data_IF_275195863560
#
_entry.id   IF_275195863560
#
_cell.length_a   1.000
_cell.length_b   1.000
_cell.length_c   1.000
_cell.angle_alpha   90.00
_cell.angle_beta   90.00
_cell.angle_gamma   90.00
#
_symmetry.space_group_name_H-M   'P 1'
#
loop_
_entity.id
_entity.type
_entity.pdbx_description
1 polymer ?
#
# COMPACT_ATOMS: atom_id res chain seq x y z
N UNK A 1 11.42 21.30 -16.82
CA UNK A 1 11.92 22.35 -15.82
C UNK A 1 11.16 21.96 -14.99
N UNK A 2 9.43 22.58 -14.68
CA UNK A 2 8.73 22.07 -13.78
C UNK A 2 8.75 21.72 -13.22
N UNK A 3 8.81 20.00 -12.97
CA UNK A 3 8.60 19.18 -12.02
C UNK A 3 9.97 19.46 -11.08
N UNK A 4 11.05 19.39 -11.65
CA UNK A 4 12.00 19.79 -10.81
C UNK A 4 11.90 20.94 -9.76
N UNK A 5 10.93 21.69 -10.11
CA UNK A 5 10.56 23.14 -8.91
C UNK A 5 9.96 22.59 -7.56
N UNK A 6 8.59 21.18 -8.02
CA UNK A 6 7.40 20.89 -7.38
C UNK A 6 8.21 19.70 -6.78
N UNK A 7 9.59 18.87 -6.57
CA UNK A 7 9.89 18.42 -5.86
C UNK A 7 10.77 18.98 -4.82
N UNK A 8 11.06 19.92 -5.06
CA UNK A 8 12.09 20.65 -3.83
C UNK A 8 10.92 21.78 -2.66
N UNK A 9 10.05 22.10 -3.51
CA UNK A 9 9.12 23.19 -2.71
C UNK A 9 9.14 22.73 -1.50
N UNK A 10 8.90 21.64 -0.93
CA UNK A 10 8.97 20.80 0.91
C UNK A 10 10.40 21.78 1.30
N UNK A 11 11.20 21.97 0.40
CA UNK A 11 12.89 22.78 1.52
C UNK A 11 12.62 24.19 1.70
N UNK A 12 11.64 24.96 0.97
CA UNK A 12 11.15 26.24 0.87
C UNK A 12 10.12 26.38 2.27
N UNK A 13 10.07 25.34 3.44
CA UNK A 13 9.36 25.30 4.19
C UNK A 13 10.43 24.85 5.76
N UNK A 14 11.60 24.69 5.38
CA UNK A 14 12.73 24.73 6.32
C UNK A 14 13.30 26.72 6.28
N UNK A 15 13.13 27.02 7.71
CA UNK A 15 13.68 28.61 7.55
C UNK A 15 15.02 28.04 8.68
N UNK A 16 16.11 28.38 8.75
CA UNK A 16 17.35 28.51 9.77
C UNK A 16 16.97 29.56 10.30
N UNK A 17 17.35 28.97 11.87
CA UNK A 17 16.99 29.57 13.38
C UNK A 17 18.55 29.99 13.62
N UNK A 18 18.70 31.04 14.49
CA UNK A 18 19.82 32.10 14.86
C UNK A 18 20.87 30.97 15.07
N UNK A 19 20.67 29.93 15.35
CA UNK A 19 21.81 29.30 16.14
C UNK A 19 22.21 28.02 15.00
N UNK A 20 21.66 28.10 13.74
CA UNK A 20 22.15 27.68 12.30
C UNK A 20 21.15 26.27 12.12
N UNK A 21 20.69 25.68 13.35
CA UNK A 21 19.54 24.91 13.03
C UNK A 21 18.05 25.10 11.83
N UNK A 22 18.21 23.98 11.05
CA UNK A 22 16.84 23.70 10.39
C UNK A 22 15.36 23.77 10.96
N UNK A 23 14.60 24.80 11.12
CA UNK A 23 13.38 24.63 11.92
C UNK A 23 12.06 24.33 10.30
N UNK A 24 11.48 24.02 10.89
CA UNK A 24 10.20 23.74 9.77
C UNK A 24 9.25 24.39 10.29
N UNK A 25 8.69 25.30 9.58
CA UNK A 25 7.58 26.28 9.71
C UNK A 25 6.37 26.12 8.37
N UNK A 26 6.23 24.89 8.18
CA UNK A 26 5.38 24.24 7.07
C UNK A 26 3.97 23.99 7.53
N UNK A 27 3.02 24.00 7.05
CA UNK A 27 1.48 23.38 7.27
C UNK A 27 2.05 21.97 8.49
N UNK A 28 0.96 21.84 9.32
CA UNK A 28 0.90 20.81 10.10
C UNK A 28 -0.52 20.17 9.56
N UNK A 29 -0.27 18.65 9.84
CA UNK A 29 -1.85 17.70 9.91
C UNK A 29 -1.82 17.23 11.35
N UNK A 30 -2.75 17.28 11.63
CA UNK A 30 -3.85 16.69 12.97
C UNK A 30 -4.81 15.81 12.72
N UNK A 31 -4.39 14.39 13.36
CA UNK A 31 -5.82 13.43 12.64
C UNK A 31 -7.13 13.93 13.67
N UNK A 32 -8.06 13.75 13.13
CA UNK A 32 -9.49 14.31 13.46
C UNK A 32 -10.52 13.16 13.10
N UNK A 33 -10.31 11.88 13.47
CA UNK A 33 -11.08 11.21 13.22
C UNK A 33 -11.39 10.73 14.87
N UNK A 34 -12.59 9.76 14.68
CA UNK A 34 -13.62 9.35 15.87
C UNK A 34 -13.28 8.33 16.85
N UNK A 35 -12.30 7.78 16.05
CA UNK A 35 -11.36 6.72 16.65
C UNK A 35 -10.17 7.51 16.96
N UNK A 36 -9.01 6.81 17.94
CA UNK A 36 -7.89 7.26 18.39
C UNK A 36 -6.85 6.57 17.04
N UNK A 37 -6.15 7.33 16.71
CA UNK A 37 -4.93 7.21 15.32
C UNK A 37 -4.60 5.90 15.75
N UNK A 38 -4.01 5.45 16.78
CA UNK A 38 -3.65 3.96 16.72
C UNK A 38 -4.69 3.17 16.75
N UNK A 39 -5.59 3.56 16.68
CA UNK A 39 -6.99 1.92 16.68
C UNK A 39 -6.88 2.13 14.91
N UNK A 40 -7.02 3.11 14.43
CA UNK A 40 -7.08 3.64 13.19
C UNK A 40 -6.03 2.78 12.33
N UNK A 41 -4.26 3.34 12.72
CA UNK A 41 -3.15 2.54 11.78
C UNK A 41 -3.18 1.07 12.62
N UNK A 42 -3.48 0.46 13.10
CA UNK A 42 -3.79 -0.77 13.71
C UNK A 42 -4.76 -1.74 12.48
N UNK A 43 -5.56 -1.03 12.57
CA UNK A 43 -6.80 -1.79 11.40
C UNK A 43 -5.92 -1.79 10.16
N UNK A 44 -5.43 -0.32 10.20
CA UNK A 44 -4.73 -0.74 8.36
C UNK A 44 -3.83 -1.51 8.12
N UNK A 45 -2.86 -1.70 9.18
CA UNK A 45 -1.67 -2.92 9.24
C UNK A 45 -1.81 -4.42 9.65
N UNK A 46 -3.42 -4.33 9.73
CA UNK A 46 -4.03 -5.86 10.02
C UNK A 46 -4.77 -5.73 8.09
N UNK A 47 -4.91 -4.70 7.97
CA UNK A 47 -5.84 -4.96 6.37
C UNK A 47 -4.33 -4.82 5.42
N UNK A 48 -3.66 -4.29 5.40
CA UNK A 48 -2.49 -3.96 4.15
C UNK A 48 -1.65 -5.16 4.46
N UNK A 49 -1.14 -4.89 5.87
CA UNK A 49 0.17 -6.18 6.13
C UNK A 49 -0.57 -7.69 5.77
N UNK A 50 -1.29 -7.74 6.47
CA UNK A 50 -3.07 -9.05 6.42
C UNK A 50 -2.14 -9.54 4.51
N UNK A 51 -3.02 -8.35 3.77
CA UNK A 51 -3.07 -8.77 2.48
C UNK A 51 -1.91 -8.68 1.74
N UNK A 52 -0.42 -7.86 2.42
CA UNK A 52 0.81 -8.21 1.85
C UNK A 52 1.49 -9.37 2.03
N UNK A 53 1.19 -10.13 3.13
CA UNK A 53 1.62 -11.77 3.95
C UNK A 53 0.64 -12.49 3.44
N UNK A 54 -0.63 -12.56 3.20
CA UNK A 54 -1.43 -12.87 1.44
C UNK A 54 -0.98 -13.50 0.01
N UNK A 55 -0.23 -12.14 -0.33
CA UNK A 55 0.72 -12.57 -1.40
C UNK A 55 1.02 -13.46 -1.78
N UNK A 56 2.51 -13.11 -0.26
CA UNK A 56 3.69 -13.64 -0.39
C UNK A 56 3.01 -15.06 -0.25
N UNK A 57 1.89 -15.51 0.46
CA UNK A 57 1.63 -16.90 1.02
C UNK A 57 1.33 -17.43 0.21
N UNK A 58 1.07 -16.73 -0.90
CA UNK A 58 0.41 -17.53 -2.33
C UNK A 58 1.31 -17.80 -2.88
N UNK A 59 2.81 -17.05 -3.12
CA UNK A 59 3.71 -17.36 -4.10
C UNK A 59 4.65 -18.50 -3.62
N UNK A 60 4.19 -18.87 -2.00
CA UNK A 60 4.83 -20.20 -1.72
C UNK A 60 4.22 -21.40 -1.83
N UNK A 61 2.78 -21.18 -1.99
CA UNK A 61 2.28 -22.79 -2.50
C UNK A 61 2.99 -23.65 -3.50
N UNK A 62 3.06 -24.55 -2.81
CA UNK A 62 4.20 -25.81 -4.07
C UNK A 62 3.11 -26.36 -5.17
N UNK A 63 3.57 -25.83 -6.18
CA UNK A 63 3.04 -26.65 -7.39
C UNK A 63 2.15 -25.90 -8.07
N UNK A 64 1.77 -24.55 -7.58
CA UNK A 64 0.71 -23.36 -7.93
C UNK A 64 1.81 -22.72 -8.93
N UNK A 65 2.93 -21.83 -8.52
CA UNK A 65 3.44 -21.53 -9.71
C UNK A 65 5.21 -22.03 -9.76
N UNK A 66 5.43 -23.38 -9.95
CA UNK A 66 6.71 -24.20 -10.09
C UNK A 66 6.58 -24.36 -11.85
N UNK A 67 5.37 -23.98 -12.68
CA UNK A 67 5.30 -23.83 -13.94
C UNK A 67 4.88 -22.82 -14.42
N UNK A 68 4.69 -21.97 -14.02
CA UNK A 68 3.86 -20.39 -14.16
C UNK A 68 4.40 -20.17 -15.62
N UNK A 69 3.60 -19.56 -16.58
CA UNK A 69 3.82 -18.99 -17.97
C UNK A 69 4.26 -17.29 -17.56
N UNK A 70 4.68 -17.00 -17.89
CA UNK A 70 5.25 -15.34 -18.06
C UNK A 70 4.19 -14.19 -17.76
N UNK A 71 2.88 -14.73 -18.61
CA UNK A 71 1.81 -13.69 -18.63
C UNK A 71 1.24 -13.42 -17.38
N UNK A 72 1.22 -15.02 -16.25
CA UNK A 72 1.05 -15.19 -14.99
C UNK A 72 1.98 -14.35 -14.20
N UNK A 73 3.19 -14.86 -14.26
CA UNK A 73 4.25 -14.27 -13.54
C UNK A 73 4.59 -12.74 -13.57
N UNK A 74 4.18 -12.77 -14.59
CA UNK A 74 4.32 -11.00 -14.25
C UNK A 74 3.07 -9.76 -13.75
N UNK A 75 1.37 -10.00 -13.76
CA UNK A 75 0.92 -9.05 -13.18
C UNK A 75 0.91 -10.10 -11.34
N UNK A 76 1.52 -11.23 -11.09
CA UNK A 76 1.78 -11.54 -9.19
C UNK A 76 3.15 -10.71 -9.13
N UNK A 77 4.28 -10.99 -10.01
CA UNK A 77 4.90 -9.85 -9.40
C UNK A 77 5.07 -8.33 -8.90
N UNK A 78 3.91 -7.34 -10.01
CA UNK A 78 3.48 -6.65 -10.16
C UNK A 78 2.79 -6.02 -9.25
N UNK A 79 2.15 -7.22 -8.44
CA UNK A 79 1.27 -7.44 -7.22
C UNK A 79 1.98 -7.57 -6.33
N UNK A 80 2.95 -7.91 -5.71
CA UNK A 80 3.83 -8.01 -5.12
C UNK A 80 4.39 -6.63 -4.51
N UNK A 81 5.45 -5.96 -5.98
CA UNK A 81 6.21 -4.72 -5.72
C UNK A 81 4.65 -3.75 -5.15
N UNK A 82 3.65 -3.80 -5.80
CA UNK A 82 2.85 -2.67 -5.04
C UNK A 82 2.38 -3.27 -3.82
N UNK A 83 1.87 -4.10 -3.57
CA UNK A 83 1.55 -4.83 -1.92
C UNK A 83 2.62 -4.25 -1.07
N UNK A 84 4.19 -4.19 -1.19
CA UNK A 84 4.89 -3.92 -0.80
C UNK A 84 5.23 -2.61 -0.07
N UNK A 85 5.12 -1.04 -1.89
CA UNK A 85 5.25 -0.45 -1.29
C UNK A 85 3.70 -0.01 -0.81
N UNK A 86 2.51 -0.33 -0.46
CA UNK A 86 1.45 0.14 0.34
C UNK A 86 2.38 -0.23 1.69
N UNK A 87 2.75 -1.69 1.71
CA UNK A 87 3.31 -1.56 3.15
C UNK A 87 4.29 -0.61 3.62
N UNK A 88 5.30 -0.56 2.90
CA UNK A 88 6.49 0.91 2.77
C UNK A 88 5.30 2.28 3.27
N UNK A 89 4.77 2.83 2.60
CA UNK A 89 3.94 3.76 3.11
C UNK A 89 3.44 3.97 4.01
N UNK A 90 2.88 2.95 5.10
CA UNK A 90 1.67 2.49 5.83
C UNK A 90 3.06 2.53 7.42
N UNK A 91 4.28 2.12 6.58
CA UNK A 91 5.58 2.38 7.84
C UNK A 91 6.11 3.33 8.17
N UNK A 92 5.97 4.50 6.63
CA UNK A 92 6.37 5.56 6.54
C UNK A 92 5.20 6.20 7.78
N UNK A 93 4.06 6.48 7.31
CA UNK A 93 3.00 6.79 7.96
C UNK A 93 2.81 6.43 10.09
N UNK A 94 2.75 5.57 9.68
CA UNK A 94 3.37 5.08 11.56
C UNK A 94 4.22 6.02 12.26
N UNK A 95 5.52 5.95 11.08
CA UNK A 95 6.87 6.48 12.17
C UNK A 95 7.05 7.97 12.15
N UNK A 96 5.53 8.59 11.52
CA UNK A 96 6.05 10.37 11.49
C UNK A 96 5.32 10.70 12.26
N UNK A 97 4.54 9.83 13.40
CA UNK A 97 3.79 10.63 14.76
C UNK A 97 3.07 11.37 14.48
N UNK A 98 2.47 12.10 15.66
CA UNK A 98 2.01 13.51 14.97
C UNK A 98 2.82 14.85 15.71
N UNK A 99 2.47 15.92 15.47
CA UNK A 99 1.90 16.25 13.89
C UNK A 99 2.41 15.66 12.79
N UNK A 100 1.99 15.76 11.63
CA UNK A 100 2.20 15.50 10.58
C UNK A 100 2.72 16.45 9.45
N UNK A 101 4.39 16.83 9.33
CA UNK A 101 4.18 17.72 8.24
C UNK A 101 3.45 17.59 6.93
N UNK A 102 3.42 18.38 6.00
CA UNK A 102 2.81 18.69 4.98
C UNK A 102 3.29 17.45 3.82
N UNK A 103 4.59 17.58 3.02
CA UNK A 103 4.99 16.74 2.92
C UNK A 103 4.38 15.39 3.27
N UNK A 104 5.01 15.04 4.21
CA UNK A 104 4.98 13.91 4.84
C UNK A 104 2.93 13.00 4.45
N UNK A 105 2.29 14.03 4.98
CA UNK A 105 0.66 13.84 4.40
C UNK A 105 0.81 13.92 3.01
N UNK A 106 1.58 14.07 2.17
CA UNK A 106 1.27 14.46 0.34
C UNK A 106 1.53 13.08 -0.08
N UNK A 107 2.84 12.60 0.45
CA UNK A 107 3.76 10.98 0.33
C UNK A 107 3.46 10.29 0.94
N UNK A 108 2.22 9.96 1.95
CA UNK A 108 2.10 8.77 2.31
C UNK A 108 0.29 8.75 2.26
N UNK A 109 -0.54 9.64 2.86
CA UNK A 109 -1.78 9.55 2.91
C UNK A 109 -2.66 9.61 1.74
N UNK A 110 -1.88 10.59 1.13
CA UNK A 110 -2.90 11.25 -0.28
C UNK A 110 -2.32 9.61 -1.59
N UNK A 111 -0.82 8.82 -1.24
CA UNK A 111 -0.72 7.73 -2.14
C UNK A 111 -1.17 6.68 -1.52
N UNK A 112 -1.40 6.14 -0.12
CA UNK A 112 -1.69 5.36 0.22
C UNK A 112 -2.89 4.00 0.00
N UNK A 113 -4.06 5.33 -0.81
CA UNK A 113 -5.47 4.49 -0.73
C UNK A 113 -5.16 4.22 -2.62
N UNK A 114 -3.96 4.68 -3.33
CA UNK A 114 -4.11 4.26 -4.80
C UNK A 114 -2.95 2.99 -4.88
N UNK A 115 -2.30 3.33 -3.90
CA UNK A 115 -1.24 1.86 -4.07
C UNK A 115 -1.77 0.58 -3.98
N UNK A 116 -2.79 1.04 -2.41
CA UNK A 116 -3.99 -0.13 -2.19
C UNK A 116 -4.78 -0.60 -3.44
N UNK A 117 -5.05 0.34 -4.28
CA UNK A 117 -5.97 0.31 -5.36
C UNK A 117 -5.18 -0.61 -6.04
N UNK A 118 -4.03 -0.28 -6.84
CA UNK A 118 -3.38 -0.92 -7.82
C UNK A 118 -2.59 -2.17 -7.00
N UNK A 119 -2.21 -2.61 -5.82
CA UNK A 119 -2.41 -4.01 -5.53
C UNK A 119 -3.68 -4.95 -5.50
N UNK A 120 -4.40 -4.40 -5.01
CA UNK A 120 -6.09 -5.25 -5.38
C UNK A 120 -6.13 -5.50 -6.47
N UNK A 121 -6.00 -4.76 -7.46
CA UNK A 121 -6.16 -5.04 -8.93
C UNK A 121 -4.73 -5.74 -9.52
N UNK A 122 -3.91 -5.91 -9.51
CA UNK A 122 -3.10 -7.21 -9.74
C UNK A 122 -3.49 -8.18 -9.14
N UNK A 123 -3.75 -8.16 -7.73
CA UNK A 123 -4.37 -9.30 -6.98
C UNK A 123 -5.38 -9.96 -7.69
N UNK A 124 -6.43 -9.50 -8.35
CA UNK A 124 -7.54 -9.78 -8.97
C UNK A 124 -6.83 -10.49 -10.82
N UNK A 125 -6.07 -10.05 -11.37
CA UNK A 125 -5.48 -10.27 -12.52
C UNK A 125 -4.71 -11.33 -12.03
N UNK A 126 -4.10 -11.40 -11.24
CA UNK A 126 -3.34 -12.80 -11.02
C UNK A 126 -4.35 -13.66 -10.83
N UNK A 127 -5.39 -13.59 -9.98
CA UNK A 127 -6.44 -14.99 -9.58
C UNK A 127 -7.08 -15.01 -10.70
N UNK A 128 -7.54 -14.18 -11.47
CA UNK A 128 -7.85 -14.60 -12.93
C UNK A 128 -7.20 -15.40 -13.73
N UNK A 129 -6.04 -14.71 -13.84
CA UNK A 129 -5.11 -15.55 -15.12
C UNK A 129 -4.92 -16.98 -14.27
N UNK A 130 -4.95 -17.20 -12.87
CA UNK A 130 -4.54 -18.71 -12.30
C UNK A 130 -5.71 -19.19 -12.47
N UNK A 131 -6.89 -19.02 -13.24
CA UNK A 131 -8.37 -19.49 -13.11
C UNK A 131 -7.98 -20.20 -14.63
N UNK A 132 -7.73 -19.20 -15.25
CA UNK A 132 -7.37 -19.19 -16.89
C UNK A 132 -5.97 -20.45 -16.98
N UNK A 133 -5.34 -20.61 -16.97
CA UNK A 133 -4.41 -21.34 -16.59
C UNK A 133 -4.82 -23.19 -15.96
N UNK A 134 -5.74 -23.12 -15.00
CA UNK A 134 -6.03 -23.75 -14.36
C UNK A 134 -6.82 -24.53 -15.00
N UNK A 135 -7.77 -24.08 -16.28
CA UNK A 135 -8.36 -24.21 -17.02
C UNK A 135 -7.98 -25.35 -18.55
N UNK A 136 -6.74 -24.48 -18.45
CA UNK A 136 -6.11 -24.77 -19.56
C UNK A 136 -5.36 -26.43 -19.29
N UNK A 137 -4.96 -26.23 -18.61
CA UNK A 137 -3.79 -26.92 -17.52
C UNK A 137 -4.52 -28.31 -16.88
N UNK A 138 -5.60 -28.02 -15.68
CA UNK A 138 -6.24 -29.02 -15.24
C UNK A 138 -5.16 -29.84 -13.92
N UNK A 139 -3.64 -29.23 -14.13
CA UNK A 139 -2.85 -30.13 -13.18
C UNK A 139 -3.11 -29.35 -11.79
N UNK A 140 -2.20 -29.61 -10.50
CA UNK A 140 -2.16 -29.45 -9.49
C UNK A 140 -3.82 -28.70 -9.06
N UNK A 141 -4.52 -29.07 -9.35
CA UNK A 141 -6.26 -28.62 -9.01
C UNK A 141 -6.08 -27.63 -7.41
N UNK A 142 -5.54 -28.42 -6.48
CA UNK A 142 -5.30 -28.22 -4.68
C UNK A 142 -4.76 -26.97 -4.63
N UNK A 143 -3.56 -26.78 -5.16
CA UNK A 143 -2.14 -26.06 -4.75
C UNK A 143 -3.17 -24.73 -6.01
N UNK A 144 -3.83 -24.91 -6.84
CA UNK A 144 -4.25 -23.37 -7.75
C UNK A 144 -5.54 -22.93 -7.42
N UNK A 145 -6.33 -23.81 -6.47
CA UNK A 145 -7.09 -22.68 -5.91
C UNK A 145 -6.88 -22.40 -5.08
N UNK A 146 -5.99 -22.98 -4.15
CA UNK A 146 -5.68 -21.82 -2.59
C UNK A 146 -4.79 -20.92 -3.34
N UNK A 147 -3.80 -21.09 -4.23
CA UNK A 147 -3.43 -19.64 -4.56
C UNK A 147 -4.33 -18.52 -5.00
N UNK A 148 -5.29 -19.06 -5.65
CA UNK A 148 -6.19 -17.99 -6.74
C UNK A 148 -7.16 -17.49 -5.01
N UNK A 149 -7.83 -18.45 -3.86
CA UNK A 149 -8.48 -17.95 -3.19
C UNK A 149 -7.17 -16.75 -2.25
N UNK A 150 -6.28 -17.35 -1.93
CA UNK A 150 -5.42 -16.42 -1.26
C UNK A 150 -5.00 -14.62 -1.83
N UNK A 151 -5.15 -14.76 -3.30
CA UNK A 151 -5.01 -14.14 -3.95
C UNK A 151 -6.53 -13.14 -4.12
N UNK A 152 -7.36 -13.78 -3.85
CA UNK A 152 -8.24 -13.27 -4.07
C UNK A 152 -9.29 -12.36 -2.13
N UNK A 153 -8.44 -13.33 -1.41
CA UNK A 153 -8.58 -12.39 -0.23
C UNK A 153 -7.83 -11.58 -0.07
N UNK A 154 -6.02 -11.37 -0.86
CA UNK A 154 -5.67 -9.95 -0.43
C UNK A 154 -6.19 -9.03 -1.46
N UNK A 155 -6.89 -9.55 -2.64
CA UNK A 155 -7.80 -8.37 -3.16
C UNK A 155 -8.68 -7.25 -2.40
N UNK A 156 -9.71 -8.19 -1.38
CA UNK A 156 -10.34 -7.52 -0.66
C UNK A 156 -9.48 -6.97 0.56
N UNK A 157 -8.45 -7.38 1.09
CA UNK A 157 -8.07 -6.75 2.32
C UNK A 157 -7.00 -5.32 1.60
N UNK A 158 -6.75 -5.40 0.36
CA UNK A 158 -6.32 -3.85 0.00
C UNK A 158 -7.62 -3.46 -0.41
N UNK A 159 -8.81 -3.59 -1.19
CA UNK A 159 -10.10 -2.54 -1.37
C UNK A 159 -10.50 -2.39 0.21
N UNK A 160 -10.11 -3.45 1.28
CA UNK A 160 -10.55 -2.53 2.80
C UNK A 160 -9.80 -1.68 3.28
N UNK A 161 -8.48 -1.89 3.02
CA UNK A 161 -7.47 -1.05 3.39
C UNK A 161 -7.81 0.02 2.30
N UNK A 162 -7.51 0.62 1.20
CA UNK A 162 -7.97 2.29 0.73
C UNK A 162 -8.96 2.70 1.10
N UNK A 163 -10.65 1.74 1.31
CA UNK A 163 -11.42 2.59 1.82
C UNK A 163 -11.51 3.08 3.03
N UNK A 164 -10.55 2.21 4.23
CA UNK A 164 -10.59 2.83 5.59
C UNK A 164 -9.68 3.66 5.24
N UNK A 165 -8.75 4.18 4.34
CA UNK A 165 -7.64 4.94 4.38
C UNK A 165 -8.32 6.76 3.83
N UNK A 166 -9.16 6.55 2.54
CA UNK A 166 -9.75 7.15 2.43
C UNK A 166 -11.04 7.94 3.79
N UNK A 167 -11.60 7.15 4.57
CA UNK A 167 -12.26 8.01 5.64
C UNK A 167 -11.60 8.31 6.84
N UNK A 168 -9.78 8.28 6.81
CA UNK A 168 -8.89 9.27 7.44
C UNK A 168 -8.96 10.69 7.54
N UNK A 169 -9.54 11.33 8.03
CA UNK A 169 -10.00 12.68 8.07
C UNK A 169 -8.05 13.28 9.08
N UNK A 170 -7.50 14.13 7.88
CA UNK A 170 -6.39 15.05 8.51
C UNK A 170 -7.02 16.52 8.40
N UNK A 171 -7.20 17.33 9.03
CA UNK A 171 -6.88 18.93 9.30
C UNK A 171 -5.52 19.25 9.41
N UNK A 172 -5.88 20.32 8.31
CA UNK A 172 -4.52 21.31 8.55
C UNK A 172 -4.09 22.35 9.60
N UNK A 173 -3.31 22.78 10.50
CA UNK A 173 -3.30 23.71 11.17
C UNK A 173 -2.26 24.22 10.66
N UNK A 174 -2.30 25.80 10.81
CA UNK A 174 -1.30 26.86 10.07
C UNK A 174 -0.63 27.30 11.12
#
# INVERSE_FOLDING_TARGET
MADRKKKRAYLDDFEKDLNGNYQYRGAHYHYKGTKSRVRALAVLWVLCGGGAALVVAAGLVPGATAYAPFWLLLPYMAGLLAAVYAVYLLVRLTAAGEPLRAYLHEQTVQKLPGSCLLAAVFAVITAAAQLVQLALEGRNLPARLVFTLLQAAAAAAFVLAGKRFKALKYERQE
#
